data_IF_810901186520
#
_entry.id   IF_810901186520
#
_cell.length_a   1.000
_cell.length_b   1.000
_cell.length_c   1.000
_cell.angle_alpha   90.00
_cell.angle_beta   90.00
_cell.angle_gamma   90.00
#
_symmetry.space_group_name_H-M   'P 1'
#
loop_
_entity.id
_entity.type
_entity.pdbx_description
1 polymer ?
#
# COMPACT_ATOMS: atom_id res chain seq x y z
N UNK A 1 -13.66 15.66 -15.72
CA UNK A 1 -14.11 14.42 -16.22
C UNK A 1 -14.59 13.59 -15.56
N UNK A 2 -16.00 12.61 -15.97
CA UNK A 2 -16.29 11.57 -15.23
C UNK A 2 -15.45 10.23 -15.17
N UNK A 3 -14.90 10.01 -13.79
CA UNK A 3 -14.09 8.80 -13.38
C UNK A 3 -14.58 7.48 -12.63
N UNK A 4 -14.71 6.71 -13.04
CA UNK A 4 -14.73 5.77 -11.93
C UNK A 4 -13.81 4.65 -11.61
N UNK A 5 -13.90 4.29 -10.60
CA UNK A 5 -12.39 3.54 -10.32
C UNK A 5 -13.61 1.74 -9.80
N UNK A 6 -12.88 0.92 -9.99
CA UNK A 6 -13.72 -0.57 -10.08
C UNK A 6 -12.50 -1.28 -9.12
N UNK A 7 -12.77 -2.01 -7.72
CA UNK A 7 -12.27 -2.93 -7.23
C UNK A 7 -12.77 -3.83 -6.36
N UNK A 8 -12.24 -5.10 -6.33
CA UNK A 8 -13.02 -6.03 -5.60
C UNK A 8 -14.21 -5.93 -4.33
N UNK A 9 -13.21 -5.34 -3.61
CA UNK A 9 -14.01 -4.71 -2.49
C UNK A 9 -13.01 -3.67 -1.90
N UNK A 10 -13.27 -3.09 -0.80
CA UNK A 10 -12.99 -1.79 0.25
C UNK A 10 -12.41 -2.69 2.06
N UNK A 11 -11.86 -3.94 1.44
CA UNK A 11 -11.32 -4.21 2.49
C UNK A 11 -9.87 -3.78 2.80
N UNK A 12 -9.44 -4.28 3.93
CA UNK A 12 -7.97 -3.17 4.37
C UNK A 12 -6.85 -4.01 3.94
N UNK A 13 -6.03 -3.28 3.28
CA UNK A 13 -5.09 -3.69 2.41
C UNK A 13 -4.69 -2.60 1.32
N UNK A 14 -3.05 -2.94 1.20
CA UNK A 14 -2.32 -1.76 0.62
C UNK A 14 -2.88 -1.30 -0.48
N UNK A 15 -3.86 -1.79 -1.60
CA UNK A 15 -4.60 -1.00 -2.76
C UNK A 15 -5.57 0.00 -2.51
N UNK A 16 -6.36 -0.93 -1.36
CA UNK A 16 -7.64 -0.49 -0.97
C UNK A 16 -7.09 1.00 -0.06
N UNK A 17 -6.49 0.50 0.86
CA UNK A 17 -5.87 2.24 1.52
C UNK A 17 -5.32 3.55 0.18
N UNK A 18 -4.89 2.72 -0.55
CA UNK A 18 -3.85 3.66 -1.58
C UNK A 18 -5.19 4.45 -2.08
N UNK A 19 -6.36 3.70 -2.44
CA UNK A 19 -7.17 4.34 -3.29
C UNK A 19 -8.21 4.99 -2.70
N UNK A 20 -8.39 4.59 -1.45
CA UNK A 20 -9.52 5.83 -0.16
C UNK A 20 -8.26 6.76 0.20
N UNK A 21 -7.20 7.12 -0.23
CA UNK A 21 -6.58 8.39 -0.09
C UNK A 21 -6.23 9.38 -0.96
N UNK A 22 -6.45 8.70 -2.46
CA UNK A 22 -5.75 9.01 -3.81
C UNK A 22 -7.08 10.04 -4.55
N UNK A 23 -8.39 9.34 -3.91
CA UNK A 23 -9.78 9.88 -4.93
C UNK A 23 -10.03 10.98 -4.21
N UNK A 24 -10.03 11.34 -2.62
CA UNK A 24 -9.99 12.94 -2.37
C UNK A 24 -9.53 13.63 -2.88
N UNK A 25 -8.40 13.68 -3.71
CA UNK A 25 -7.81 14.47 -3.65
C UNK A 25 -7.89 14.69 -5.41
N UNK A 26 -8.37 13.56 -6.13
CA UNK A 26 -8.46 13.72 -7.40
C UNK A 26 -9.91 14.66 -7.72
N UNK A 27 -10.63 14.15 -6.40
CA UNK A 27 -11.93 15.18 -6.40
C UNK A 27 -12.10 16.72 -6.19
N UNK A 28 -10.95 16.99 -5.33
CA UNK A 28 -10.54 18.07 -5.15
C UNK A 28 -10.14 19.25 -6.08
N UNK A 29 -9.68 18.28 -7.41
CA UNK A 29 -9.11 18.15 -8.78
C UNK A 29 -10.45 19.08 -9.46
N UNK A 30 -11.72 19.10 -8.96
CA UNK A 30 -12.84 19.68 -9.89
C UNK A 30 -12.95 18.07 -10.87
N UNK A 31 -12.61 16.98 -10.57
CA UNK A 31 -13.45 15.67 -11.10
C UNK A 31 -14.63 15.05 -10.31
N UNK A 32 -15.69 14.35 -11.44
CA UNK A 32 -16.51 13.62 -10.86
C UNK A 32 -15.91 12.19 -10.59
N UNK A 33 -16.03 11.83 -9.27
CA UNK A 33 -15.01 10.21 -9.15
C UNK A 33 -16.04 9.25 -8.28
N UNK A 34 -16.19 8.23 -8.39
CA UNK A 34 -16.98 6.97 -8.28
C UNK A 34 -16.15 6.17 -7.89
N UNK A 35 -16.67 4.84 -7.11
CA UNK A 35 -15.55 3.85 -7.47
C UNK A 35 -17.63 2.86 -7.01
N UNK A 36 -17.05 1.57 -8.06
CA UNK A 36 -17.80 0.06 -7.70
C UNK A 36 -17.09 -0.75 -7.50
N UNK A 37 -17.35 -1.09 -6.62
CA UNK A 37 -17.28 -2.64 -6.11
C UNK A 37 -18.09 -3.78 -6.46
N UNK A 38 -17.00 -4.74 -6.61
CA UNK A 38 -17.66 -6.00 -6.96
C UNK A 38 -18.65 -6.85 -6.16
N UNK A 39 -18.42 -6.77 -4.70
CA UNK A 39 -18.87 -6.80 -3.61
C UNK A 39 -18.74 -5.90 -1.98
N UNK A 40 -19.48 -5.57 -1.10
CA UNK A 40 -19.60 -4.47 -0.15
C UNK A 40 -19.65 -5.54 1.09
N UNK A 41 -18.49 -5.03 1.69
CA UNK A 41 -17.95 -5.99 2.83
C UNK A 41 -18.43 -4.40 4.25
N UNK A 42 -18.79 -3.39 3.45
CA UNK A 42 -19.02 -2.61 4.85
C UNK A 42 -18.49 -1.98 5.64
N UNK A 43 -17.26 -2.11 5.28
CA UNK A 43 -15.90 -1.76 6.16
C UNK A 43 -15.64 -0.17 5.82
N UNK A 44 -14.95 0.04 7.37
CA UNK A 44 -13.83 1.72 7.06
C UNK A 44 -13.67 2.15 5.97
N UNK A 45 -12.91 1.21 5.46
CA UNK A 45 -12.84 2.13 3.47
C UNK A 45 -13.69 2.46 2.82
N UNK A 46 -14.74 1.72 3.14
CA UNK A 46 -16.60 2.66 2.45
C UNK A 46 -17.06 4.00 3.30
N UNK A 47 -16.55 3.40 4.36
CA UNK A 47 -17.29 4.93 5.26
C UNK A 47 -16.98 5.77 4.75
N UNK A 48 -15.72 5.89 4.79
CA UNK A 48 -14.32 6.80 4.38
C UNK A 48 -14.22 7.33 3.59
N UNK A 49 -15.11 7.32 2.64
CA UNK A 49 -15.15 7.43 0.88
C UNK A 49 -16.48 8.32 0.98
N UNK A 50 -18.03 7.29 1.51
CA UNK A 50 -18.96 8.17 1.63
C UNK A 50 -18.42 9.06 2.25
N UNK A 51 -18.09 9.55 2.93
CA UNK A 51 -17.56 10.73 4.52
C UNK A 51 -17.00 11.57 3.10
N UNK A 52 -15.82 11.22 2.96
CA UNK A 52 -15.84 12.43 1.79
C UNK A 52 -16.22 12.81 0.57
N UNK A 53 -17.77 12.18 0.70
CA UNK A 53 -18.90 12.61 -0.39
C UNK A 53 -18.60 11.86 -2.11
N UNK A 54 -17.88 10.94 -2.28
CA UNK A 54 -17.57 9.89 -2.90
C UNK A 54 -18.46 8.95 -3.10
N UNK A 55 -19.04 8.71 -3.95
CA UNK A 55 -20.52 7.57 -4.51
C UNK A 55 -19.81 6.56 -4.37
N UNK A 56 -19.91 5.30 -3.66
CA UNK A 56 -19.79 4.30 -3.37
C UNK A 56 -20.69 2.87 -4.06
N UNK A 57 -20.73 2.30 -5.50
CA UNK A 57 -21.79 1.74 -5.94
C UNK A 57 -21.53 -0.44 -5.53
N UNK A 58 -22.04 -0.84 -4.96
CA UNK A 58 -21.87 -2.60 -4.51
C UNK A 58 -23.01 -2.54 -5.70
N UNK A 59 -21.94 -3.98 -6.57
CA UNK A 59 -22.75 -4.69 -7.42
C UNK A 59 -22.96 -5.82 -7.04
N UNK A 60 -22.87 -6.34 -5.16
CA UNK A 60 -23.06 -7.81 -5.16
C UNK A 60 -23.19 -7.27 -3.47
N UNK A 61 -23.90 -8.03 -2.24
CA UNK A 61 -23.60 -7.56 -1.08
C UNK A 61 -23.20 -9.54 -0.83
N UNK A 62 -22.63 -10.22 -1.33
CA UNK A 62 -21.90 -11.56 -1.23
C UNK A 62 -20.80 -11.52 -1.64
N UNK A 63 -20.00 -12.66 -1.48
CA UNK A 63 -18.97 -12.39 -1.62
C UNK A 63 -18.23 -13.01 -2.72
N UNK A 64 -18.81 -12.98 -4.05
CA UNK A 64 -19.28 -13.11 -5.43
C UNK A 64 -18.48 -12.31 -6.02
N UNK A 65 -17.31 -12.52 -6.24
CA UNK A 65 -16.48 -11.61 -6.77
C UNK A 65 -16.02 -12.38 -8.06
N UNK A 66 -16.20 -13.47 -8.81
CA UNK A 66 -15.60 -14.03 -9.80
C UNK A 66 -17.19 -14.55 -10.01
N UNK A 67 -18.45 -13.76 -10.43
CA UNK A 67 -19.78 -14.02 -10.74
C UNK A 67 -19.57 -13.22 -12.04
N UNK A 68 -19.74 -14.15 -13.50
CA UNK A 68 -19.52 -13.49 -14.85
C UNK A 68 -20.70 -12.60 -15.20
N UNK A 69 -22.01 -12.63 -14.25
CA UNK A 69 -22.97 -11.20 -14.13
C UNK A 69 -22.61 -10.43 -14.03
N UNK A 70 -21.68 -9.82 -13.29
CA UNK A 70 -21.36 -8.62 -13.09
C UNK A 70 -20.88 -7.66 -14.30
N UNK A 71 -20.39 -8.20 -15.02
CA UNK A 71 -19.86 -8.09 -16.43
C UNK A 71 -21.09 -7.10 -17.28
N UNK A 72 -22.40 -7.46 -17.23
CA UNK A 72 -23.46 -6.77 -17.75
C UNK A 72 -23.60 -5.85 -16.97
N UNK A 73 -23.77 -5.37 -15.59
CA UNK A 73 -24.31 -4.60 -14.96
C UNK A 73 -23.27 -3.58 -14.98
N UNK A 74 -21.64 -3.72 -14.82
CA UNK A 74 -20.52 -2.71 -15.13
C UNK A 74 -20.47 -2.17 -16.32
N UNK A 75 -20.91 -3.06 -17.60
CA UNK A 75 -20.94 -2.23 -18.76
C UNK A 75 -22.19 -1.20 -18.39
N UNK A 76 -23.45 -1.65 -17.92
CA UNK A 76 -24.13 -0.19 -17.88
C UNK A 76 -24.27 0.66 -16.88
N UNK A 77 -23.15 0.80 -16.13
CA UNK A 77 -22.26 2.02 -15.10
C UNK A 77 -21.27 2.79 -15.97
N UNK A 78 -20.73 1.76 -16.68
CA UNK A 78 -19.64 2.32 -17.05
C UNK A 78 -19.36 3.14 -18.48
N UNK A 79 -20.49 2.96 -18.70
CA UNK A 79 -20.72 3.24 -20.38
C UNK A 79 -20.41 4.77 -21.25
N UNK A 80 -20.69 5.25 -19.93
CA UNK A 80 -20.58 6.96 -20.42
C UNK A 80 -19.67 7.67 -19.34
N UNK A 81 -18.54 6.89 -19.03
CA UNK A 81 -17.19 7.40 -18.14
C UNK A 81 -16.33 8.16 -19.43
N UNK A 82 -15.54 8.94 -19.14
CA UNK A 82 -14.51 9.55 -19.40
C UNK A 82 -13.69 8.64 -19.32
N UNK A 83 -13.10 7.85 -17.60
CA UNK A 83 -12.19 7.25 -17.53
C UNK A 83 -12.97 6.23 -16.60
N UNK A 84 -12.24 5.10 -17.26
CA UNK A 84 -12.71 3.40 -16.25
C UNK A 84 -11.40 3.05 -15.95
N UNK A 85 -11.02 3.02 -14.58
CA UNK A 85 -9.75 2.92 -13.87
C UNK A 85 -9.99 1.44 -12.85
N UNK A 86 -9.49 0.39 -13.64
CA UNK A 86 -9.99 -0.66 -12.82
C UNK A 86 -8.26 -1.22 -11.60
N UNK A 87 -8.26 -1.99 -10.40
CA UNK A 87 -7.47 -2.00 -9.49
C UNK A 87 -7.78 -3.74 -9.05
N UNK A 88 -6.88 -5.08 -9.34
CA UNK A 88 -6.98 -6.05 -8.68
C UNK A 88 -7.67 -6.78 -9.69
N UNK A 89 -6.99 -8.22 -9.31
CA UNK A 89 -7.67 -9.24 -9.85
C UNK A 89 -9.14 -9.56 -9.26
N UNK A 90 -10.22 -10.31 -9.25
CA UNK A 90 -10.60 -10.33 -10.67
C UNK A 90 -11.12 -8.75 -11.48
N UNK A 91 -11.23 -7.67 -10.66
CA UNK A 91 -12.01 -6.87 -11.16
C UNK A 91 -11.30 -6.06 -12.10
N UNK A 92 -9.69 -6.12 -12.60
CA UNK A 92 -9.19 -5.66 -13.90
C UNK A 92 -9.88 -6.95 -14.54
N UNK A 93 -10.24 -8.24 -14.77
CA UNK A 93 -10.78 -8.57 -15.97
C UNK A 93 -11.85 -8.57 -15.81
N UNK A 94 -12.69 -8.09 -15.32
CA UNK A 94 -14.06 -7.74 -15.12
C UNK A 94 -14.33 -6.12 -16.21
N UNK A 95 -13.73 -5.35 -15.86
CA UNK A 95 -13.75 -4.54 -16.09
C UNK A 95 -13.43 -3.98 -17.89
N UNK A 96 -12.12 -5.17 -17.71
CA UNK A 96 -11.84 -4.99 -19.22
C UNK A 96 -12.88 -5.70 -20.50
N UNK A 97 -13.73 -6.60 -19.76
CA UNK A 97 -14.65 -7.38 -20.81
C UNK A 97 -16.11 -6.12 -20.51
N UNK A 98 -16.20 -5.78 -19.08
CA UNK A 98 -17.29 -4.57 -20.03
C UNK A 98 -16.84 -3.72 -20.93
N UNK A 99 -15.80 -3.36 -20.75
CA UNK A 99 -15.68 -2.09 -21.58
C UNK A 99 -15.54 -2.34 -22.87
N UNK A 100 -15.37 -3.64 -22.99
CA UNK A 100 -15.87 -4.52 -24.73
C UNK A 100 -16.75 -3.75 -25.57
N UNK A 101 -16.52 -3.19 -26.51
CA UNK A 101 -17.83 -1.98 -27.16
C UNK A 101 -17.87 -1.06 -26.97
N UNK A 102 -17.41 0.04 -25.78
CA UNK A 102 -17.68 0.83 -25.38
C UNK A 102 -16.51 1.92 -26.25
N UNK A 103 -17.15 2.68 -27.05
CA UNK A 103 -15.86 3.64 -28.03
C UNK A 103 -15.78 4.71 -26.81
N UNK A 104 -16.54 5.41 -25.86
CA UNK A 104 -16.11 6.71 -25.34
C UNK A 104 -15.60 6.21 -23.82
N UNK A 105 -14.46 7.61 -23.79
CA UNK A 105 -13.72 7.41 -22.77
C UNK A 105 -12.66 6.30 -22.92
N UNK A 106 -11.63 5.73 -21.81
CA UNK A 106 -10.55 5.20 -21.86
C UNK A 106 -10.60 4.21 -20.61
N UNK A 107 -9.48 2.84 -21.05
CA UNK A 107 -9.86 2.20 -19.67
C UNK A 107 -8.25 2.05 -19.22
N UNK A 108 -8.25 1.85 -18.04
CA UNK A 108 -6.86 2.14 -17.20
C UNK A 108 -6.81 1.25 -16.30
N UNK A 109 -5.98 0.47 -15.67
CA UNK A 109 -5.43 -0.23 -15.39
C UNK A 109 -4.40 0.08 -13.65
N UNK A 110 -4.30 -0.63 -12.78
CA UNK A 110 -2.96 -0.22 -12.01
C UNK A 110 -2.43 -1.77 -11.39
N UNK A 111 -1.27 -2.16 -11.88
CA UNK A 111 -0.73 -2.95 -10.96
C UNK A 111 0.13 -2.62 -9.81
N UNK A 112 -0.55 -3.50 -8.54
CA UNK A 112 0.10 -3.27 -7.46
C UNK A 112 1.05 -4.55 -7.01
N UNK A 113 1.61 -5.52 -7.88
CA UNK A 113 2.09 -6.29 -7.39
C UNK A 113 3.17 -7.01 -8.69
N UNK A 114 4.67 -6.97 -8.26
CA UNK A 114 5.52 -7.68 -9.19
C UNK A 114 5.38 -8.63 -9.60
N UNK A 115 4.51 -9.82 -8.92
CA UNK A 115 4.65 -11.01 -9.66
C UNK A 115 3.04 -11.16 -9.18
N UNK A 116 2.16 -12.48 -9.27
CA UNK A 116 0.94 -13.03 -9.54
C UNK A 116 1.16 -14.18 -9.81
N UNK A 117 0.18 -15.17 -9.00
CA UNK A 117 0.20 -16.66 -9.23
C UNK A 117 -0.06 -17.02 -10.17
N UNK A 118 -0.81 -16.14 -11.17
CA UNK A 118 -1.87 -16.60 -12.53
C UNK A 118 -0.10 -16.76 -13.66
N UNK A 119 0.63 -15.93 -12.59
CA UNK A 119 2.05 -16.10 -13.85
C UNK A 119 2.33 -17.33 -13.73
N UNK A 120 2.13 -18.57 -13.12
CA UNK A 120 3.19 -19.69 -13.33
C UNK A 120 2.49 -21.00 -13.87
N UNK A 121 1.55 -20.42 -14.78
CA UNK A 121 0.52 -20.95 -15.55
C UNK A 121 0.60 -20.68 -17.08
N UNK A 122 0.94 -21.50 -17.63
CA UNK A 122 0.76 -20.97 -19.55
C UNK A 122 -0.35 -20.38 -20.26
N UNK A 123 -1.29 -21.10 -19.86
CA UNK A 123 -2.54 -20.70 -19.83
C UNK A 123 -3.19 -19.14 -19.48
N UNK A 124 -3.21 -18.96 -18.07
CA UNK A 124 -3.41 -17.87 -17.86
C UNK A 124 -2.36 -16.74 -18.36
N UNK A 125 -1.54 -16.63 -18.66
CA UNK A 125 -0.77 -15.91 -19.11
C UNK A 125 -1.13 -15.61 -20.52
N UNK A 126 -1.68 -16.45 -21.08
CA UNK A 126 -2.18 -16.11 -22.52
C UNK A 126 -3.38 -15.40 -22.58
N UNK A 127 -4.27 -15.49 -21.25
CA UNK A 127 -5.24 -14.98 -21.23
C UNK A 127 -5.18 -13.66 -20.13
N UNK A 128 -4.16 -13.36 -19.73
CA UNK A 128 -3.72 -11.71 -19.34
C UNK A 128 -2.96 -11.28 -20.18
N UNK A 129 -2.24 -12.10 -20.98
CA UNK A 129 -2.06 -10.65 -22.65
C UNK A 129 -3.53 -10.62 -23.14
N UNK A 130 -4.45 -11.34 -23.68
CA UNK A 130 -5.56 -10.85 -23.96
C UNK A 130 -6.59 -9.42 -23.41
N UNK A 131 -6.49 -10.22 -22.10
CA UNK A 131 -7.14 -8.91 -21.07
C UNK A 131 -6.41 -7.48 -20.91
N UNK A 132 -4.72 -7.52 -20.84
CA UNK A 132 -4.19 -6.48 -21.08
C UNK A 132 -4.07 -5.58 -22.01
N UNK A 133 -4.34 -6.30 -23.38
CA UNK A 133 -4.16 -6.21 -24.49
C UNK A 133 -5.54 -4.71 -24.56
N UNK A 134 -6.87 -5.05 -24.13
CA UNK A 134 -7.71 -4.56 -23.82
C UNK A 134 -7.41 -3.01 -23.42
N UNK A 135 -6.86 -2.56 -22.45
CA UNK A 135 -6.43 -1.19 -21.56
C UNK A 135 -6.01 -0.28 -22.56
N UNK A 136 -6.15 1.07 -22.40
CA UNK A 136 -5.87 2.06 -23.29
C UNK A 136 -4.33 2.48 -22.67
N UNK A 137 -3.96 2.04 -20.58
CA UNK A 137 -3.15 2.13 -20.57
C UNK A 137 -2.59 1.31 -18.76
N UNK A 138 -1.99 1.30 -18.52
CA UNK A 138 -0.99 0.60 -17.54
C UNK A 138 -0.52 1.42 -16.69
N UNK A 139 -0.44 1.57 -15.39
CA UNK A 139 -0.11 2.10 -14.69
C UNK A 139 0.63 0.80 -13.37
N UNK A 140 1.99 1.01 -13.56
CA UNK A 140 2.73 0.62 -12.66
C UNK A 140 3.40 1.40 -11.26
N UNK A 141 3.40 0.17 -10.03
CA UNK A 141 3.55 1.16 -8.95
C UNK A 141 5.21 1.43 -8.52
N UNK A 142 6.26 0.92 -9.44
CA UNK A 142 7.60 0.76 -9.09
C UNK A 142 7.65 0.07 -10.78
N UNK A 143 9.52 0.19 -11.60
CA UNK A 143 10.15 -0.08 -12.25
C UNK A 143 10.12 -1.86 -12.72
N UNK A 144 10.07 -2.48 -11.09
CA UNK A 144 10.02 -3.73 -11.40
C UNK A 144 8.73 -4.28 -11.71
N UNK A 145 7.15 -3.55 -11.56
CA UNK A 145 6.49 -3.83 -11.78
C UNK A 145 6.18 -3.97 -13.57
N UNK A 146 6.58 -2.96 -13.61
CA UNK A 146 6.63 -2.76 -15.04
C UNK A 146 7.36 -3.33 -16.08
N UNK A 147 8.60 -4.04 -15.73
CA UNK A 147 9.12 -5.23 -16.58
C UNK A 147 8.59 -6.01 -15.80
N UNK A 148 7.85 -6.58 -15.06
CA UNK A 148 7.19 -7.96 -15.23
C UNK A 148 5.73 -7.62 -16.06
N UNK A 149 4.96 -6.39 -16.36
CA UNK A 149 4.42 -6.27 -17.28
C UNK A 149 4.49 -6.48 -18.52
N UNK A 150 5.52 -5.99 -18.72
CA UNK A 150 6.17 -5.36 -20.46
C UNK A 150 6.41 -6.61 -20.85
N UNK A 151 6.51 -8.04 -20.15
CA UNK A 151 6.87 -9.13 -20.67
C UNK A 151 5.36 -9.96 -21.18
N UNK A 152 4.17 -9.43 -20.58
CA UNK A 152 2.55 -9.92 -20.49
C UNK A 152 2.03 -8.66 -21.36
N UNK A 153 1.96 -8.26 -22.14
CA UNK A 153 1.47 -6.97 -22.42
C UNK A 153 1.63 -7.42 -24.44
N UNK A 154 0.69 -7.23 -25.06
CA UNK A 154 0.79 -7.19 -26.26
C UNK A 154 1.01 -5.92 -27.11
N UNK A 155 2.14 -5.01 -26.26
CA UNK A 155 2.13 -3.74 -27.06
C UNK A 155 1.37 -3.01 -27.15
N UNK A 156 -0.05 -2.93 -26.83
CA UNK A 156 -1.37 -2.03 -27.05
C UNK A 156 -1.20 -0.82 -26.44
N UNK A 157 -1.22 -1.49 -24.63
CA UNK A 157 -0.80 -0.34 -23.72
C UNK A 157 -0.30 0.32 -23.72
N UNK A 158 -0.33 2.05 -23.34
CA UNK A 158 0.67 2.85 -22.66
C UNK A 158 0.91 2.37 -21.10
N UNK A 159 2.16 1.98 -20.68
CA UNK A 159 2.87 1.72 -19.55
C UNK A 159 3.37 3.19 -18.73
N UNK A 160 2.74 3.06 -18.01
CA UNK A 160 3.34 4.44 -16.97
C UNK A 160 3.64 4.01 -15.54
N UNK A 161 4.89 4.31 -15.51
CA UNK A 161 5.27 4.19 -13.78
C UNK A 161 4.84 5.24 -12.81
N UNK A 162 4.02 4.92 -12.04
CA UNK A 162 3.54 5.91 -11.35
C UNK A 162 3.72 5.12 -9.83
N UNK A 163 4.41 6.09 -8.53
CA UNK A 163 5.06 5.32 -7.95
C UNK A 163 3.81 5.67 -6.69
N UNK A 164 3.22 4.61 -5.96
CA UNK A 164 2.58 4.89 -4.41
C UNK A 164 3.22 6.29 -3.75
N UNK A 165 1.77 6.95 -3.84
CA UNK A 165 1.49 8.11 -2.99
C UNK A 165 1.08 7.83 -1.10
N UNK A 166 1.83 8.69 -0.26
CA UNK A 166 0.58 8.73 0.70
C UNK A 166 0.12 10.13 2.01
N UNK A 167 -0.40 10.12 2.55
CA UNK A 167 -0.49 11.39 2.70
C UNK A 167 0.19 12.01 3.56
N UNK A 168 1.09 12.84 3.54
CA UNK A 168 2.11 13.44 4.45
C UNK A 168 1.12 14.50 5.57
N UNK A 169 2.13 14.29 7.06
CA UNK A 169 1.32 14.99 7.97
C UNK A 169 1.77 15.80 7.78
N UNK A 170 0.50 16.97 8.14
CA UNK A 170 0.30 18.46 8.52
C UNK A 170 1.23 18.69 9.94
N UNK A 171 1.75 20.58 9.56
CA UNK A 171 1.74 20.58 11.03
C UNK A 171 0.93 20.94 12.05
N UNK A 172 -0.08 20.96 11.78
CA UNK A 172 -1.33 20.72 12.68
C UNK A 172 -1.71 19.77 13.06
N UNK A 173 -1.18 18.97 11.92
CA UNK A 173 -2.00 16.98 12.82
C UNK A 173 -0.75 17.23 13.36
N UNK A 174 0.90 16.92 13.10
CA UNK A 174 1.44 16.36 14.03
C UNK A 174 1.64 17.10 15.62
N UNK A 175 0.49 18.74 15.81
CA UNK A 175 0.34 19.19 16.96
C UNK A 175 -0.31 18.59 17.62
N UNK A 176 -1.32 17.82 17.46
CA UNK A 176 -2.71 17.29 17.60
C UNK A 176 -2.21 15.82 18.17
N UNK A 177 -1.31 15.18 17.97
CA UNK A 177 -0.60 14.23 18.47
C UNK A 177 -0.59 13.80 19.93
N UNK A 178 -1.48 14.27 21.06
CA UNK A 178 -0.86 14.53 22.25
C UNK A 178 -1.54 12.81 22.92
N UNK A 179 -0.78 11.53 22.35
CA UNK A 179 -0.74 10.27 23.25
C UNK A 179 0.82 10.31 23.55
N UNK A 180 0.45 9.68 24.80
CA UNK A 180 1.55 8.72 25.38
C UNK A 180 1.84 7.60 24.75
N UNK A 181 2.87 6.93 24.98
CA UNK A 181 2.86 5.20 24.62
C UNK A 181 2.51 4.34 25.85
N UNK A 182 2.13 5.01 27.40
CA UNK A 182 1.48 4.39 28.28
C UNK A 182 -0.31 4.32 28.16
N UNK A 183 -0.57 5.19 27.29
CA UNK A 183 -2.06 5.20 26.35
C UNK A 183 -2.12 4.18 25.12
N UNK A 184 -1.22 3.62 24.86
CA UNK A 184 -1.44 2.58 23.84
C UNK A 184 -0.59 1.28 24.42
N UNK A 185 0.26 1.07 25.28
CA UNK A 185 0.66 -0.01 25.89
C UNK A 185 0.64 0.16 27.66
N UNK A 186 0.29 -0.31 28.14
CA UNK A 186 0.14 -0.23 29.95
C UNK A 186 1.51 -0.93 30.28
N UNK A 187 2.30 -0.05 31.09
CA UNK A 187 3.40 -0.38 31.31
C UNK A 187 4.52 0.41 30.56
N UNK A 188 4.27 0.62 29.20
CA UNK A 188 5.53 1.62 28.22
C UNK A 188 5.83 2.89 28.84
N UNK A 189 6.77 3.32 29.38
CA UNK A 189 7.12 4.95 29.33
C UNK A 189 8.01 5.65 28.62
N UNK A 190 8.01 6.89 28.75
CA UNK A 190 9.03 7.63 27.96
C UNK A 190 10.82 7.32 27.71
N UNK A 191 11.46 6.14 29.18
CA UNK A 191 12.81 5.49 29.03
C UNK A 191 12.63 4.38 28.11
N UNK A 192 11.73 3.81 27.56
CA UNK A 192 11.80 2.70 26.29
C UNK A 192 12.08 2.96 25.15
N UNK A 193 12.67 2.72 24.83
CA UNK A 193 12.96 2.41 22.93
C UNK A 193 12.05 1.94 22.34
N UNK A 194 11.14 2.43 21.36
CA UNK A 194 9.87 1.88 20.57
C UNK A 194 10.71 1.27 19.38
N UNK A 195 9.91 0.19 18.94
CA UNK A 195 9.87 -0.28 17.42
C UNK A 195 8.67 0.01 17.24
N UNK A 196 8.65 0.51 15.99
CA UNK A 196 7.09 -0.19 15.25
C UNK A 196 7.02 -0.70 13.84
N UNK A 197 6.40 -1.69 13.57
CA UNK A 197 5.54 -2.60 12.42
C UNK A 197 4.82 -2.32 12.12
N UNK A 198 4.07 -1.93 11.14
CA UNK A 198 2.75 -1.90 10.74
C UNK A 198 2.38 -2.47 9.12
N UNK A 199 1.85 -4.18 9.52
CA UNK A 199 2.06 -4.74 8.48
C UNK A 199 0.84 -5.56 9.27
N UNK A 200 0.20 -6.67 7.78
CA UNK A 200 -0.41 -7.44 7.82
C UNK A 200 0.46 -9.16 8.58
N UNK A 201 -0.21 -9.34 8.92
CA UNK A 201 0.42 -10.82 9.68
C UNK A 201 0.64 -12.10 8.70
N UNK A 202 1.70 -11.77 7.86
CA UNK A 202 1.87 -12.89 6.47
C UNK A 202 3.40 -13.56 6.58
N UNK A 203 3.47 -14.45 5.84
CA UNK A 203 4.79 -15.04 5.39
C UNK A 203 5.86 -13.98 4.72
N UNK A 204 4.87 -12.87 3.81
CA UNK A 204 5.57 -11.54 3.04
C UNK A 204 6.13 -10.89 4.15
N UNK A 205 5.67 -10.52 4.93
CA UNK A 205 6.02 -9.47 6.11
C UNK A 205 6.94 -9.62 7.20
N UNK A 206 7.48 -10.83 7.83
CA UNK A 206 8.53 -11.54 8.41
C UNK A 206 8.92 -10.86 9.70
N UNK A 207 7.79 -10.97 10.46
CA UNK A 207 7.67 -10.49 11.58
C UNK A 207 8.53 -11.34 12.59
N UNK A 208 8.50 -12.59 11.84
CA UNK A 208 9.47 -13.46 12.99
C UNK A 208 11.08 -12.87 12.87
N UNK A 209 11.43 -12.56 12.04
CA UNK A 209 13.11 -11.85 11.72
C UNK A 209 13.11 -10.81 12.73
N UNK A 210 12.31 -10.05 13.14
CA UNK A 210 12.60 -8.51 14.13
C UNK A 210 12.13 -8.88 15.39
N UNK A 211 11.59 -10.17 15.83
CA UNK A 211 11.18 -11.08 17.32
C UNK A 211 12.13 -11.49 17.34
N UNK A 212 13.30 -12.26 16.51
CA UNK A 212 14.08 -12.84 16.46
C UNK A 212 15.83 -11.75 17.01
N UNK A 213 15.14 -10.39 16.31
CA UNK A 213 16.21 -9.54 16.79
C UNK A 213 16.35 -9.36 17.93
N UNK A 214 14.89 -9.02 18.50
CA UNK A 214 14.54 -8.73 19.83
C UNK A 214 15.50 -9.52 20.73
N UNK A 215 15.55 -10.72 20.54
CA UNK A 215 16.24 -11.19 21.84
C UNK A 215 18.00 -10.65 22.04
N UNK A 216 18.37 -10.18 20.62
CA UNK A 216 19.40 -9.25 20.74
C UNK A 216 19.88 -8.13 21.50
N UNK A 217 18.91 -7.84 21.65
CA UNK A 217 18.74 -6.32 22.17
C UNK A 217 18.41 -5.85 23.83
N UNK A 218 18.89 -5.13 24.10
CA UNK A 218 18.71 -4.53 25.32
C UNK A 218 17.11 -4.54 25.93
N UNK A 219 16.47 -4.92 27.78
CA UNK A 219 15.17 -5.34 27.71
C UNK A 219 14.40 -4.30 27.76
N UNK A 220 14.81 -2.81 27.51
CA UNK A 220 14.10 -1.42 27.34
C UNK A 220 13.77 -1.58 26.30
N UNK A 221 14.06 -1.83 25.03
CA UNK A 221 13.60 -1.82 23.78
C UNK A 221 11.91 -3.08 23.89
N UNK A 222 11.11 -2.33 23.24
CA UNK A 222 9.70 -2.65 23.14
C UNK A 222 9.23 -2.84 21.49
N UNK A 223 8.68 -4.05 21.01
CA UNK A 223 8.07 -3.68 19.72
C UNK A 223 6.81 -3.72 19.69
N UNK A 224 6.28 -2.98 18.63
CA UNK A 224 4.70 -2.68 18.68
C UNK A 224 4.23 -3.17 17.55
N UNK A 225 3.32 -4.23 17.02
CA UNK A 225 3.21 -4.87 15.75
C UNK A 225 1.86 -4.45 15.60
N UNK A 226 1.24 -3.39 14.70
CA UNK A 226 0.31 -3.23 14.08
C UNK A 226 -0.38 -3.33 12.87
N UNK A 227 -1.61 -4.65 12.83
CA UNK A 227 -1.97 -5.30 12.08
C UNK A 227 -2.71 -6.36 12.68
N UNK A 228 -2.86 -7.39 11.67
CA UNK A 228 -3.83 -8.55 12.04
C UNK A 228 -3.43 -9.65 10.60
N UNK A 229 -3.47 -10.80 10.94
CA UNK A 229 -3.55 -11.69 9.88
C UNK A 229 -3.13 -13.19 10.29
N UNK A 230 -3.07 -14.32 9.73
CA UNK A 230 -3.19 -15.51 9.83
C UNK A 230 -1.99 -16.57 10.65
N UNK A 231 -0.78 -15.21 10.44
CA UNK A 231 0.55 -15.63 11.71
C UNK A 231 0.93 -15.11 12.74
N UNK A 232 0.02 -14.18 13.36
CA UNK A 232 -0.45 -13.78 14.27
C UNK A 232 0.15 -14.65 15.55
N UNK A 233 -0.66 -15.73 15.78
CA UNK A 233 -0.83 -16.53 16.25
C UNK A 233 0.61 -17.48 16.29
N UNK A 234 1.38 -17.70 15.38
CA UNK A 234 2.39 -17.96 14.54
C UNK A 234 3.51 -17.32 15.60
N UNK A 235 3.38 -16.09 15.61
CA UNK A 235 4.60 -14.72 16.08
C UNK A 235 4.40 -14.63 17.44
N UNK A 236 2.83 -14.53 18.34
CA UNK A 236 2.88 -14.74 19.69
C UNK A 236 4.05 -16.36 20.12
N UNK A 237 3.56 -17.15 19.66
CA UNK A 237 4.37 -18.31 20.04
C UNK A 237 5.89 -18.51 19.81
N UNK A 238 6.28 -17.70 18.63
CA UNK A 238 7.45 -17.51 18.76
C UNK A 238 8.22 -16.19 19.61
N UNK A 239 7.58 -15.40 19.95
CA UNK A 239 7.94 -14.32 21.33
C UNK A 239 8.37 -15.13 22.38
N UNK A 240 7.20 -16.08 22.67
CA UNK A 240 7.39 -16.47 24.01
C UNK A 240 8.59 -17.68 23.73
N UNK A 241 8.51 -18.35 22.81
CA UNK A 241 9.97 -19.38 23.41
C UNK A 241 11.16 -18.48 22.86
N UNK A 242 11.49 -17.20 22.02
CA UNK A 242 12.56 -16.40 21.84
C UNK A 242 12.44 -15.83 23.48
N UNK A 243 11.66 -15.79 24.65
CA UNK A 243 11.80 -15.34 25.72
C UNK A 243 11.39 -13.61 25.63
N UNK A 244 10.84 -13.42 24.81
CA UNK A 244 10.68 -11.81 24.57
C UNK A 244 9.28 -10.95 24.28
N UNK A 245 8.10 -12.15 24.66
CA UNK A 245 6.29 -11.90 24.85
C UNK A 245 6.51 -10.20 26.21
N UNK A 246 6.90 -10.36 26.87
CA UNK A 246 6.99 -8.49 27.37
C UNK A 246 6.91 -7.57 27.19
N UNK A 247 8.22 -7.29 25.96
CA UNK A 247 8.43 -6.95 24.91
C UNK A 247 7.94 -7.05 23.50
N UNK A 248 7.00 -7.70 23.61
CA UNK A 248 6.45 -7.99 22.29
C UNK A 248 4.69 -7.74 22.14
N UNK A 249 4.44 -6.15 21.76
CA UNK A 249 2.94 -5.92 21.49
C UNK A 249 2.32 -6.55 20.65
N UNK A 250 1.05 -7.00 20.81
CA UNK A 250 0.47 -7.06 19.24
C UNK A 250 -0.63 -6.05 19.59
N UNK A 251 -0.84 -5.11 18.38
CA UNK A 251 -2.41 -4.31 18.68
C UNK A 251 -3.42 -4.25 18.15
N UNK A 252 -3.52 -5.51 17.21
CA UNK A 252 -4.42 -5.80 16.18
C UNK A 252 -4.48 -4.83 15.07
N UNK A 253 -5.33 -4.99 14.58
CA UNK A 253 -5.77 -3.81 13.66
C UNK A 253 -5.92 -1.90 14.24
N UNK A 254 -5.49 -0.94 13.66
CA UNK A 254 -5.45 0.18 14.49
C UNK A 254 -5.62 1.12 13.21
N UNK A 255 -6.75 2.16 13.46
CA UNK A 255 -6.72 3.28 12.26
C UNK A 255 -5.98 4.35 12.78
N UNK A 256 -5.87 4.51 13.98
CA UNK A 256 -4.44 5.42 14.37
C UNK A 256 -2.99 5.71 14.38
N UNK A 257 -2.82 4.95 12.83
CA UNK A 257 -1.26 4.66 12.56
C UNK A 257 -0.42 6.00 12.89
N UNK A 258 -1.12 7.00 12.34
CA UNK A 258 -0.56 8.35 12.76
C UNK A 258 0.04 8.43 14.39
N UNK A 259 -0.72 8.27 15.18
CA UNK A 259 -1.09 8.50 16.66
C UNK A 259 0.61 7.30 17.16
N UNK A 260 0.76 5.62 16.40
CA UNK A 260 2.03 4.82 16.63
C UNK A 260 2.40 5.56 16.07
N UNK A 261 3.12 5.83 14.51
CA UNK A 261 4.08 6.87 13.96
C UNK A 261 4.91 8.10 15.29
N UNK A 262 4.10 8.47 15.91
CA UNK A 262 4.21 9.93 16.99
C UNK A 262 5.04 9.17 17.49
N UNK A 263 4.56 7.94 18.56
CA UNK A 263 5.37 7.80 20.03
C UNK A 263 5.93 6.92 19.35
N UNK A 264 6.60 5.63 18.11
CA UNK A 264 7.76 5.10 18.16
C UNK A 264 8.83 6.06 17.82
N UNK A 265 10.46 5.28 18.03
CA UNK A 265 11.39 5.74 17.62
C UNK A 265 12.08 5.33 16.70
N UNK A 266 11.28 4.08 15.83
CA UNK A 266 12.15 3.69 14.47
C UNK A 266 11.20 2.69 14.30
N UNK A 267 11.14 2.63 12.56
CA UNK A 267 10.48 1.92 12.45
C UNK A 267 11.10 0.27 11.82
N UNK A 268 10.43 -0.68 11.88
CA UNK A 268 11.24 -1.92 11.11
C UNK A 268 10.31 -2.51 10.04
N UNK A 269 10.49 -2.65 8.36
CA UNK A 269 10.20 -3.03 7.69
C UNK A 269 10.97 -4.56 7.00
N UNK A 270 10.63 -5.78 7.77
CA UNK A 270 11.29 -6.76 7.75
C UNK A 270 10.76 -8.08 6.27
N UNK A 271 10.22 -7.26 5.72
CA UNK A 271 9.64 -8.31 4.40
C UNK A 271 10.78 -9.26 3.81
N UNK A 272 9.88 -10.43 3.19
CA UNK A 272 10.55 -10.98 2.41
C UNK A 272 10.78 -10.53 0.58
N UNK A 273 9.37 -10.33 0.13
CA UNK A 273 9.50 -8.97 -1.10
C UNK A 273 8.15 -8.19 -0.84
N UNK A 274 8.46 -7.02 -1.44
CA UNK A 274 7.16 -6.15 -1.64
C UNK A 274 7.41 -4.88 -2.84
N UNK A 275 6.14 -4.61 -3.24
CA UNK A 275 5.91 -3.88 -4.43
C UNK A 275 6.22 -2.73 -4.21
N UNK A 276 6.12 -1.95 -3.46
CA UNK A 276 6.49 -0.44 -2.70
C UNK A 276 6.79 0.05 -1.47
N UNK A 277 6.24 -0.84 0.07
CA UNK A 277 6.51 -0.17 1.40
C UNK A 277 5.52 0.95 1.91
N UNK A 278 4.36 1.25 1.78
CA UNK A 278 3.77 1.97 2.13
C UNK A 278 3.76 2.41 3.10
N UNK A 279 4.11 1.30 4.29
CA UNK A 279 4.39 1.57 6.18
C UNK A 279 5.81 2.19 6.08
N UNK A 280 6.49 2.05 5.20
CA UNK A 280 8.20 2.70 5.39
C UNK A 280 7.93 4.06 4.85
N UNK A 281 7.06 4.63 4.28
CA UNK A 281 7.11 6.18 3.39
C UNK A 281 6.39 6.50 4.64
N UNK A 282 5.22 5.96 5.34
CA UNK A 282 4.67 6.45 6.25
C UNK A 282 5.25 7.19 7.62
N UNK A 283 6.56 5.98 7.70
CA UNK A 283 7.64 6.25 9.02
C UNK A 283 8.05 7.50 8.90
N UNK A 284 8.68 7.21 7.85
CA UNK A 284 9.75 7.87 7.02
C UNK A 284 9.09 9.76 7.38
N UNK A 285 7.92 9.74 7.24
CA UNK A 285 7.04 11.22 6.69
C UNK A 285 7.13 11.48 8.22
N UNK A 286 6.55 10.94 9.29
CA UNK A 286 7.29 11.36 11.08
C UNK A 286 8.17 11.47 11.20
N UNK A 287 9.60 11.60 10.36
CA UNK A 287 10.61 11.85 10.38
C UNK A 287 11.21 10.34 11.30
N UNK A 288 10.83 9.12 11.22
CA UNK A 288 11.55 8.10 12.15
C UNK A 288 12.34 7.31 10.87
N UNK A 289 13.39 7.24 11.37
CA UNK A 289 14.29 6.30 10.44
C UNK A 289 13.14 5.08 10.29
N UNK A 290 13.43 4.74 9.29
CA UNK A 290 13.06 3.15 9.06
C UNK A 290 13.98 1.93 8.56
N UNK A 291 14.38 1.21 9.44
CA UNK A 291 15.06 -0.23 8.61
C UNK A 291 14.14 -0.79 8.12
N UNK A 292 14.88 -1.36 6.75
CA UNK A 292 13.98 -2.43 5.70
C UNK A 292 14.90 -3.29 5.03
N UNK A 293 14.58 -4.86 5.04
CA UNK A 293 14.93 -5.65 4.33
C UNK A 293 15.50 -5.07 2.91
N UNK A 294 16.66 -5.60 2.35
CA UNK A 294 17.10 -4.88 1.08
C UNK A 294 16.09 -5.80 -0.07
N UNK A 295 15.36 -5.67 -0.22
CA UNK A 295 14.50 -6.10 -1.29
C UNK A 295 14.25 -4.98 -2.30
N UNK A 296 13.71 -5.13 -3.50
CA UNK A 296 13.12 -4.99 -4.53
C UNK A 296 11.74 -4.45 -4.43
N UNK A 297 11.65 -2.80 -4.78
CA UNK A 297 10.87 -2.02 -4.35
C UNK A 297 10.65 -1.23 -2.87
N UNK A 298 11.17 -1.76 -1.92
CA UNK A 298 11.52 -1.29 -0.58
C UNK A 298 12.82 -0.68 -0.50
N UNK A 299 13.82 -1.24 -1.02
CA UNK A 299 15.14 -0.70 -1.04
C UNK A 299 15.33 1.03 -1.78
N UNK A 300 14.12 0.75 -2.80
CA UNK A 300 14.57 1.98 -3.78
C UNK A 300 13.80 3.25 -3.07
N UNK A 301 12.54 2.55 -2.39
CA UNK A 301 11.85 3.72 -1.61
C UNK A 301 12.43 4.09 -0.49
N UNK A 302 12.70 3.15 0.29
CA UNK A 302 14.19 3.81 2.02
C UNK A 302 15.10 4.56 1.29
N UNK A 303 15.95 4.03 -0.28
CA UNK A 303 16.65 5.07 -0.50
C UNK A 303 18.20 5.37 0.16
N UNK A 304 18.12 4.61 1.16
CA UNK A 304 19.26 4.83 2.30
C UNK A 304 19.88 3.71 2.63
N UNK A 305 20.61 3.21 1.97
CA UNK A 305 21.71 1.96 2.15
C UNK A 305 22.36 1.74 3.52
N UNK A 306 22.04 2.83 4.57
CA UNK A 306 22.58 2.66 5.81
C UNK A 306 20.94 2.07 6.69
N UNK A 307 20.17 2.39 6.24
CA UNK A 307 18.84 1.42 6.91
C UNK A 307 18.55 0.48 6.02
N UNK A 308 19.74 -0.14 5.06
CA UNK A 308 18.74 -1.57 4.58
C UNK A 308 20.15 -2.89 5.33
N UNK A 309 19.03 -3.86 5.34
CA UNK A 309 19.55 -5.35 5.83
C UNK A 309 19.42 -6.31 5.07
N UNK A 310 19.95 -7.24 5.06
CA UNK A 310 20.02 -8.70 4.32
C UNK A 310 18.75 -9.04 4.76
N UNK A 311 17.98 -9.52 4.17
CA UNK A 311 16.23 -10.50 4.09
C UNK A 311 16.81 -11.59 5.00
N UNK A 312 16.18 -11.72 6.01
CA UNK A 312 16.04 -13.03 7.40
C UNK A 312 17.27 -12.69 8.25
N UNK A 313 18.01 -12.24 8.09
CA UNK A 313 19.46 -11.69 9.11
C UNK A 313 19.24 -11.11 10.04
N UNK A 314 18.61 -11.10 11.27
CA UNK A 314 18.13 -10.85 12.52
C UNK A 314 19.27 -10.49 13.42
N UNK A 315 20.73 -11.00 13.03
CA UNK A 315 21.55 -10.11 14.29
C UNK A 315 22.41 -8.68 12.81
N UNK A 316 21.82 -8.86 12.02
CA UNK A 316 22.25 -7.16 11.02
C UNK A 316 21.56 -6.60 11.34
N UNK A 317 19.48 -7.01 11.32
CA UNK A 317 18.65 -6.32 11.67
C UNK A 317 18.77 -5.79 13.36
N UNK A 318 19.65 -6.50 14.40
CA UNK A 318 19.34 -6.27 15.70
C UNK A 318 20.78 -5.08 15.54
N UNK A 319 22.20 -5.29 15.15
CA UNK A 319 23.23 -3.85 14.59
C UNK A 319 22.56 -2.84 14.51
N UNK A 320 21.50 -3.14 13.64
CA UNK A 320 21.50 -1.32 12.96
C UNK A 320 20.37 -1.18 14.03
N UNK A 321 19.94 -1.56 14.74
CA UNK A 321 19.07 -1.23 15.73
C UNK A 321 19.75 -0.95 16.99
N UNK A 322 20.52 -1.10 17.86
CA UNK A 322 21.62 -0.54 18.48
C UNK A 322 22.14 0.98 17.95
N UNK A 323 22.80 0.57 16.64
CA UNK A 323 23.30 1.69 16.21
C UNK A 323 22.46 2.90 16.64
N UNK A 324 21.31 2.85 16.32
CA UNK A 324 20.39 4.40 16.22
C UNK A 324 19.66 4.09 18.17
N UNK A 325 19.51 2.91 18.42
CA UNK A 325 19.24 3.18 20.31
C UNK A 325 20.43 4.24 20.63
N UNK A 326 21.95 3.98 20.37
CA UNK A 326 22.91 3.81 21.06
C UNK A 326 23.37 5.65 20.76
N UNK A 327 23.13 6.11 19.91
CA UNK A 327 23.12 7.33 19.18
C UNK A 327 21.40 8.45 18.67
N UNK A 328 21.38 9.21 19.67
CA UNK A 328 19.89 9.59 19.83
C UNK A 328 20.56 10.72 18.81
N UNK A 329 21.35 11.29 18.54
CA UNK A 329 21.72 12.68 17.26
C UNK A 329 21.62 11.70 15.98
N UNK A 330 22.44 10.56 15.45
CA UNK A 330 22.35 10.19 14.28
C UNK A 330 20.39 9.12 14.28
N UNK A 331 19.52 9.35 15.50
CA UNK A 331 18.39 8.66 14.64
C UNK A 331 17.39 9.92 14.64
N UNK A 332 17.52 11.32 15.05
CA UNK A 332 17.38 12.22 14.54
C UNK A 332 17.89 12.67 13.40
N UNK A 333 18.94 12.81 12.98
CA UNK A 333 19.90 13.13 11.38
C UNK A 333 18.95 12.42 10.39
N UNK A 334 19.41 11.27 10.45
CA UNK A 334 18.80 10.41 9.71
C UNK A 334 16.95 10.38 9.55
N UNK A 335 16.47 10.80 10.81
CA UNK A 335 15.02 10.78 10.62
C UNK A 335 14.74 11.90 9.59
N UNK A 336 15.59 13.03 9.56
CA UNK A 336 15.25 14.12 8.94
C UNK A 336 15.43 13.88 7.00
N UNK A 337 16.54 12.92 7.13
CA UNK A 337 16.63 12.10 6.06
C UNK A 337 15.79 11.66 5.24
N UNK A 338 15.33 11.12 6.08
CA UNK A 338 13.68 10.09 5.82
C UNK A 338 12.40 10.93 5.61
N UNK A 339 12.36 11.74 5.73
CA UNK A 339 11.24 12.58 5.73
C UNK A 339 11.81 13.78 4.46
N UNK A 340 12.54 14.17 3.76
CA UNK A 340 12.92 14.64 2.85
C UNK A 340 12.28 13.76 1.81
N UNK A 341 12.99 11.97 2.44
CA UNK A 341 13.13 11.43 1.00
C UNK A 341 11.15 11.04 0.65
N UNK A 342 10.62 10.88 1.79
CA UNK A 342 9.35 10.86 1.74
C UNK A 342 8.41 11.79 1.52
N UNK A 343 8.82 13.02 1.47
CA UNK A 343 8.36 13.72 0.55
C UNK A 343 8.13 13.61 -0.89
N UNK A 344 8.62 13.05 -1.35
CA UNK A 344 8.74 12.62 -2.85
C UNK A 344 7.27 11.70 -3.15
N UNK A 345 6.71 10.91 -2.47
CA UNK A 345 6.25 10.10 -2.58
C UNK A 345 4.46 10.56 -2.21
N UNK A 346 4.26 11.90 -1.99
CA UNK A 346 3.23 12.98 -1.87
C UNK A 346 2.00 12.40 -2.13
N UNK A 347 0.89 11.18 -2.13
CA UNK A 347 -0.12 11.36 -2.61
C UNK A 347 -0.80 12.55 -3.36
N UNK A 348 -0.88 13.95 -2.91
CA UNK A 348 -1.02 14.86 -4.04
C UNK A 348 -0.62 14.53 -5.61
N UNK A 349 0.82 14.34 -5.40
CA UNK A 349 1.33 14.36 -6.47
C UNK A 349 1.41 13.01 -7.35
N UNK A 350 0.89 12.10 -6.58
CA UNK A 350 0.52 10.36 -7.36
C UNK A 350 -0.58 11.06 -7.67
N UNK A 351 -1.48 11.79 -7.22
CA UNK A 351 -3.10 12.07 -8.08
C UNK A 351 -3.16 13.19 -8.98
N UNK A 352 -2.02 13.52 -9.37
CA UNK A 352 -2.15 14.37 -10.14
C UNK A 352 -1.29 13.52 -11.18
N UNK A 353 -0.01 12.89 -11.11
CA UNK A 353 0.17 11.99 -12.04
C UNK A 353 -0.98 11.20 -12.53
N UNK A 354 -1.60 10.41 -11.83
CA UNK A 354 -3.36 10.16 -12.43
C UNK A 354 -3.70 10.64 -13.24
N UNK A 355 -4.19 11.86 -12.72
CA UNK A 355 -5.09 12.54 -13.53
C UNK A 355 -4.24 13.21 -15.26
N UNK A 356 -2.98 13.49 -15.10
CA UNK A 356 -2.18 13.87 -16.15
C UNK A 356 -1.95 12.73 -17.47
N UNK A 357 -1.72 11.22 -16.39
CA UNK A 357 -2.21 10.22 -17.62
C UNK A 357 -3.24 9.80 -18.79
N UNK A 358 -4.30 10.15 -17.80
CA UNK A 358 -5.74 9.98 -18.18
C UNK A 358 -6.05 11.15 -19.53
N UNK A 359 -5.79 12.43 -18.82
CA UNK A 359 -5.65 13.78 -19.87
C UNK A 359 -4.71 13.31 -21.43
N UNK A 360 -3.80 12.65 -20.90
CA UNK A 360 -2.88 11.63 -22.10
C UNK A 360 -3.74 10.84 -23.11
N UNK A 361 -3.76 9.79 -22.34
CA UNK A 361 -4.44 8.79 -23.19
C UNK A 361 -6.08 9.29 -23.49
N UNK A 362 -6.91 10.34 -22.95
CA UNK A 362 -8.33 10.42 -23.84
C UNK A 362 -7.67 11.80 -24.98
N UNK A 363 -6.39 12.73 -24.82
CA UNK A 363 -6.22 13.37 -26.43
C UNK A 363 -5.77 12.14 -27.26
N UNK A 364 -4.92 11.22 -27.22
CA UNK A 364 -4.28 9.96 -27.75
C UNK A 364 -5.37 9.06 -28.45
N UNK A 365 -6.63 9.01 -27.80
CA UNK A 365 -7.71 8.39 -28.30
C UNK A 365 -8.34 9.17 -29.61
N UNK A 366 -8.78 10.51 -29.32
CA UNK A 366 -9.25 11.50 -30.11
C UNK A 366 -8.55 11.61 -31.30
N UNK A 367 -7.22 12.07 -30.96
CA UNK A 367 -6.31 12.07 -32.55
C UNK A 367 -6.52 10.64 -33.43
N UNK A 368 -7.09 9.65 -32.69
CA UNK A 368 -7.02 8.30 -33.73
C UNK A 368 -8.47 7.88 -33.94
N UNK A 369 -9.50 9.41 -33.64
CA UNK A 369 -10.48 8.44 -34.09
C UNK A 369 -10.91 9.73 -35.31
#
# INVERSE_FOLDING_TARGET
MNIIHIINTLEIGGAERLLVETLPEIKQMKHDVKVILLYSSNSYFEKKLKQNGIEVIALNHKHEAYNICLIAKLHQLIKDADVVHSHLFPSQYWAALAHCGIKKGILVTTEHSTSNTRAKYWLTTQIDKCIYGLYDGIICISEATADFIRSRTLHKAIIKVIENGVRLPSISSKKNLNIQRKDIVSGLSDTNFVLLQVARFSTQKNQDCLIRALKLLPDNIHVLFAGYGKREEVCRQLAEKEGVSERTHFLGMREDIAQLWSIADLGVMSSHWEGFGLAAVEGMAYAKPVIASNVPGLAEVVGNKQLLFSPNDEHELAVKILQFYNDKKMLKDIGIICQKQASKFDIKNMAAQYVDFYNQLLKQKKDKQ
#
